data_IF_841427015367
#
_entry.id   IF_841427015367
#
_cell.length_a   1.000
_cell.length_b   1.000
_cell.length_c   1.000
_cell.angle_alpha   90.00
_cell.angle_beta   90.00
_cell.angle_gamma   90.00
#
_symmetry.space_group_name_H-M   'P 1'
#
loop_
_entity.id
_entity.type
_entity.pdbx_description
1 polymer ?
#
# COMPACT_ATOMS: atom_id res chain seq x y z
N UNK A 1 24.91 15.16 5.46
CA UNK A 1 25.01 13.74 5.13
C UNK A 1 25.16 13.40 6.20
N UNK A 2 23.77 12.04 6.27
CA UNK A 2 22.92 11.48 7.86
C UNK A 2 22.82 10.40 7.53
N UNK A 3 23.20 9.22 8.40
CA UNK A 3 23.02 7.75 8.73
C UNK A 3 21.35 7.71 8.84
N UNK A 4 20.37 6.75 7.93
CA UNK A 4 19.37 7.02 8.26
C UNK A 4 19.15 4.99 8.53
N UNK A 5 18.21 4.58 9.01
CA UNK A 5 17.67 3.49 9.48
C UNK A 5 16.68 3.14 8.90
N UNK A 6 16.19 1.70 7.89
CA UNK A 6 15.07 2.07 7.79
C UNK A 6 14.38 0.43 8.11
N UNK A 7 13.02 0.78 8.63
CA UNK A 7 12.68 -0.80 9.01
C UNK A 7 11.56 -0.78 8.48
N UNK A 8 10.99 -1.87 7.75
CA UNK A 8 9.32 -2.00 7.29
C UNK A 8 8.87 -3.54 7.41
N UNK A 9 7.87 -3.98 7.42
CA UNK A 9 7.23 -5.02 7.41
C UNK A 9 6.35 -4.84 6.73
N UNK A 10 5.52 -6.14 6.35
CA UNK A 10 4.47 -6.85 5.88
C UNK A 10 4.13 -6.85 4.37
N UNK A 11 3.79 -6.63 2.83
CA UNK A 11 3.88 -6.89 1.64
C UNK A 11 4.62 -5.99 1.13
N UNK A 12 5.09 -6.16 -0.02
CA UNK A 12 5.42 -5.57 -1.03
C UNK A 12 4.99 -4.25 -1.57
N UNK A 13 3.45 -4.01 -1.38
CA UNK A 13 2.79 -2.89 -1.12
C UNK A 13 3.44 -1.50 0.39
N UNK A 14 3.69 -2.57 1.56
CA UNK A 14 4.48 -1.76 2.57
C UNK A 14 5.64 -1.63 2.28
N UNK A 15 6.27 -2.08 1.60
CA UNK A 15 8.03 -2.05 1.34
C UNK A 15 8.39 -0.97 0.08
N UNK A 16 7.67 -1.38 -1.30
CA UNK A 16 8.28 -0.12 -2.19
C UNK A 16 7.87 1.36 -2.13
N UNK A 17 7.32 1.78 -1.47
CA UNK A 17 6.95 3.28 -0.99
C UNK A 17 8.67 3.69 -0.22
N UNK A 18 9.29 2.77 1.22
CA UNK A 18 10.13 3.01 2.00
C UNK A 18 11.51 2.68 0.66
N UNK A 19 11.03 1.73 -0.01
CA UNK A 19 12.31 1.82 -1.00
C UNK A 19 11.97 3.20 -1.49
N UNK A 20 11.19 3.80 -2.82
CA UNK A 20 11.07 4.88 -2.98
C UNK A 20 12.02 6.25 -2.49
N UNK A 21 11.66 6.34 -0.99
CA UNK A 21 12.34 7.18 -0.29
C UNK A 21 13.19 6.96 0.10
N UNK A 22 13.79 5.80 0.01
CA UNK A 22 15.37 5.28 0.31
C UNK A 22 16.08 5.99 -0.81
N UNK A 23 15.96 5.28 -1.79
CA UNK A 23 16.51 6.00 -3.40
C UNK A 23 16.41 7.57 -3.51
N UNK A 24 15.40 8.04 -3.20
CA UNK A 24 15.56 9.54 -2.81
C UNK A 24 16.49 10.08 -1.72
N UNK A 25 16.07 9.80 -0.81
CA UNK A 25 17.31 10.03 0.52
C UNK A 25 18.59 9.58 -0.15
N UNK A 26 19.58 8.60 -0.55
CA UNK A 26 20.54 8.55 -1.33
C UNK A 26 21.35 9.09 -2.21
N UNK A 27 20.26 9.63 -3.42
CA UNK A 27 20.19 10.38 -4.38
C UNK A 27 20.77 12.03 -4.08
N UNK A 28 20.17 12.40 -2.60
CA UNK A 28 20.56 13.21 -1.59
C UNK A 28 21.73 13.35 -0.85
N UNK A 29 22.21 12.47 -1.06
CA UNK A 29 23.58 12.24 -0.56
C UNK A 29 23.42 11.50 0.87
N UNK A 30 22.46 11.27 1.98
CA UNK A 30 22.48 10.39 3.12
C UNK A 30 22.98 8.60 2.68
N UNK A 31 22.99 8.41 3.91
CA UNK A 31 23.48 6.99 3.94
C UNK A 31 22.56 6.22 4.56
N UNK A 32 21.74 5.24 3.99
CA UNK A 32 20.49 4.31 3.95
C UNK A 32 21.04 3.20 4.14
N UNK A 33 20.54 2.37 5.17
CA UNK A 33 20.80 0.79 5.23
C UNK A 33 18.89 0.57 5.86
N UNK A 34 19.20 -0.58 5.76
CA UNK A 34 17.89 -1.43 5.93
C UNK A 34 17.76 -2.48 7.23
N UNK A 35 17.47 -2.25 7.69
CA UNK A 35 16.51 -3.59 8.94
C UNK A 35 15.28 -4.26 8.72
N UNK A 36 15.38 -5.28 8.26
CA UNK A 36 13.97 -5.85 7.19
C UNK A 36 14.24 -7.63 7.00
N UNK A 37 13.35 -8.53 6.75
CA UNK A 37 12.96 -9.75 6.55
C UNK A 37 14.29 -10.19 5.71
N UNK A 38 14.22 -11.34 5.49
CA UNK A 38 15.18 -11.70 4.58
C UNK A 38 14.54 -11.50 3.10
N UNK A 39 13.66 -11.70 2.60
CA UNK A 39 12.83 -11.42 0.95
C UNK A 39 13.26 -9.93 0.40
N UNK A 40 12.60 -8.78 1.67
CA UNK A 40 13.13 -8.00 1.21
C UNK A 40 14.47 -7.09 1.52
N UNK A 41 15.06 -7.63 2.68
CA UNK A 41 17.30 -7.22 2.36
C UNK A 41 18.08 -7.92 1.11
N UNK A 42 17.36 -8.77 0.59
CA UNK A 42 17.34 -9.32 -0.56
C UNK A 42 17.38 -8.28 -1.60
N UNK A 43 16.28 -7.88 -2.16
CA UNK A 43 15.74 -6.85 -2.37
C UNK A 43 16.72 -5.51 -2.38
N UNK A 44 16.28 -5.36 -0.99
CA UNK A 44 17.14 -3.96 -0.76
C UNK A 44 18.91 -3.47 -0.96
N UNK A 45 19.40 -5.08 -1.19
CA UNK A 45 20.74 -5.40 -1.36
C UNK A 45 20.96 -5.09 -3.11
N UNK A 46 20.02 -5.60 -3.47
CA UNK A 46 20.21 -5.54 -5.27
C UNK A 46 20.01 -4.27 -5.68
N UNK A 47 19.11 -2.90 -4.83
CA UNK A 47 19.09 -1.81 -5.33
C UNK A 47 20.70 -1.13 -4.78
N UNK A 48 21.67 -1.94 -4.02
CA UNK A 48 23.21 -1.48 -3.78
C UNK A 48 22.79 -0.85 -2.18
N UNK A 49 21.70 -1.50 -1.67
CA UNK A 49 21.51 -0.72 -0.23
C UNK A 49 22.56 -1.68 1.21
N UNK A 50 22.89 -1.35 2.08
CA UNK A 50 23.34 -2.81 3.25
C UNK A 50 21.79 -3.17 3.96
N UNK A 51 21.71 -3.85 4.24
CA UNK A 51 20.62 -4.38 4.91
C UNK A 51 21.22 -5.59 5.86
N UNK A 52 20.32 -5.30 6.50
CA UNK A 52 20.45 -6.49 7.77
C UNK A 52 19.19 -7.24 8.14
N UNK A 53 19.35 -8.64 8.11
CA UNK A 53 17.90 -8.88 8.69
C UNK A 53 17.74 -8.66 10.06
N UNK A 54 17.05 -8.23 10.31
CA UNK A 54 16.47 -8.24 11.62
C UNK A 54 14.28 -8.25 11.55
N UNK A 55 14.21 -8.02 12.81
CA UNK A 55 12.78 -8.35 13.25
C UNK A 55 12.03 -9.42 12.91
N UNK A 56 11.05 -9.78 13.22
CA UNK A 56 9.85 -10.68 12.48
C UNK A 56 9.01 -10.49 11.70
N UNK A 57 8.85 -10.89 10.17
CA UNK A 57 7.89 -10.41 9.01
C UNK A 57 6.80 -11.45 9.66
N UNK A 58 5.60 -11.43 9.69
CA UNK A 58 4.85 -11.78 9.74
C UNK A 58 4.59 -12.98 8.59
N UNK A 59 4.63 -14.45 8.77
CA UNK A 59 4.91 -15.04 7.61
C UNK A 59 3.32 -15.06 6.40
N UNK A 60 3.37 -14.31 5.86
CA UNK A 60 1.65 -13.50 5.13
C UNK A 60 1.63 -14.50 3.80
N UNK A 61 2.45 -15.72 3.78
CA UNK A 61 1.99 -16.91 2.72
C UNK A 61 1.83 -17.78 3.74
N UNK A 62 1.55 -17.98 5.15
CA UNK A 62 1.40 -18.53 6.23
C UNK A 62 -0.09 -18.77 6.04
N UNK A 63 -0.83 -20.03 7.00
CA UNK A 63 -1.50 -19.94 7.50
C UNK A 63 -2.59 -19.44 8.23
N UNK A 64 -1.55 -17.85 9.03
CA UNK A 64 -1.89 -17.24 9.26
C UNK A 64 -2.55 -15.71 8.59
N UNK A 65 -2.38 -15.70 7.21
CA UNK A 65 -3.04 -15.43 6.19
C UNK A 65 -3.90 -15.80 5.45
N UNK A 66 -3.97 -16.37 5.28
CA UNK A 66 -5.46 -18.02 5.26
C UNK A 66 -6.75 -18.03 6.17
N UNK A 67 -6.53 -17.07 7.37
CA UNK A 67 -7.18 -17.12 8.80
C UNK A 67 -7.60 -15.99 8.52
N UNK A 68 -6.36 -14.71 8.29
CA UNK A 68 -7.28 -13.80 8.48
C UNK A 68 -8.14 -13.41 7.13
N UNK A 69 -7.74 -13.90 5.72
CA UNK A 69 -8.52 -13.78 4.44
C UNK A 69 -10.02 -14.66 4.91
N UNK A 70 -9.93 -15.24 5.68
CA UNK A 70 -11.36 -16.23 6.10
C UNK A 70 -12.07 -15.44 7.07
N UNK A 71 -11.86 -14.98 7.97
CA UNK A 71 -11.83 -14.19 9.24
C UNK A 71 -13.34 -12.95 8.51
N UNK A 72 -13.68 -12.82 9.39
CA UNK A 72 -14.67 -11.72 9.36
C UNK A 72 -14.84 -10.43 10.43
N UNK A 73 -15.43 -9.44 10.52
CA UNK A 73 -14.91 -7.94 10.99
C UNK A 73 -13.81 -7.72 11.86
N UNK A 74 -13.57 -7.85 12.59
CA UNK A 74 -12.12 -7.44 13.21
C UNK A 74 -11.61 -8.66 13.82
N UNK A 75 -12.00 -9.88 13.60
CA UNK A 75 -11.10 -10.92 13.57
C UNK A 75 -9.58 -11.06 12.91
N UNK A 76 -9.33 -10.53 11.79
CA UNK A 76 -8.32 -10.35 10.88
C UNK A 76 -7.06 -9.58 11.40
N UNK A 77 -8.08 -8.02 12.26
CA UNK A 77 -7.02 -7.33 13.06
C UNK A 77 -6.19 -8.22 14.36
N UNK A 78 -7.46 -8.95 15.07
CA UNK A 78 -6.62 -10.02 16.17
C UNK A 78 -6.00 -10.64 15.77
N UNK A 79 -6.03 -11.27 14.53
CA UNK A 79 -5.04 -12.15 14.73
C UNK A 79 -3.96 -11.74 13.90
N UNK A 80 -3.87 -10.76 13.30
CA UNK A 80 -2.28 -9.92 13.22
C UNK A 80 -1.68 -9.22 14.16
N UNK A 81 -2.76 -8.69 15.52
CA UNK A 81 -2.12 -8.01 16.55
C UNK A 81 -1.97 -9.43 17.76
N UNK A 82 -2.37 -9.63 17.84
CA UNK A 82 -2.17 -11.40 19.16
C UNK A 82 -1.19 -12.06 18.45
N UNK A 83 -1.39 -12.47 17.13
CA UNK A 83 -0.07 -13.68 16.98
C UNK A 83 1.01 -13.05 16.36
N UNK A 84 1.07 -11.97 15.64
CA UNK A 84 2.51 -11.36 14.75
C UNK A 84 3.13 -10.19 15.52
N UNK A 85 2.05 -9.24 15.86
CA UNK A 85 2.61 -7.87 15.65
C UNK A 85 2.93 -7.51 17.44
N UNK A 86 2.54 -7.91 18.50
CA UNK A 86 2.29 -7.69 19.90
C UNK A 86 3.49 -8.55 20.45
N UNK A 87 3.39 -9.73 19.95
CA UNK A 87 4.89 -10.69 20.49
C UNK A 87 6.21 -10.36 19.54
N UNK A 88 5.70 -9.64 18.53
CA UNK A 88 7.78 -9.01 17.93
C UNK A 88 7.88 -7.78 18.77
N UNK A 89 7.33 -7.88 19.50
CA UNK A 89 7.90 -6.45 20.33
C UNK A 89 9.28 -6.37 20.84
N UNK A 90 9.26 -7.05 21.59
CA UNK A 90 10.42 -7.75 22.41
C UNK A 90 11.61 -7.95 21.21
N UNK A 91 11.51 -9.33 20.41
CA UNK A 91 12.67 -9.74 19.41
C UNK A 91 12.93 -8.53 18.42
N UNK A 92 11.62 -8.01 18.15
CA UNK A 92 12.49 -6.86 17.02
C UNK A 92 13.12 -5.75 18.09
N UNK A 93 12.73 -5.19 18.69
CA UNK A 93 12.89 -4.19 19.70
C UNK A 93 15.27 -4.85 20.14
N UNK A 94 15.11 -5.50 20.39
CA UNK A 94 16.43 -6.39 20.69
C UNK A 94 17.17 -6.65 19.41
N UNK A 95 16.64 -6.67 18.42
CA UNK A 95 17.69 -7.54 17.06
C UNK A 95 17.83 -5.75 16.32
N UNK A 96 16.87 -4.72 16.29
CA UNK A 96 16.83 -3.20 15.60
C UNK A 96 17.87 -2.33 16.79
N UNK A 97 17.56 -2.22 17.78
CA UNK A 97 18.12 -1.49 19.01
C UNK A 97 19.61 -0.90 18.52
N UNK A 98 20.53 -2.66 18.33
CA UNK A 98 22.02 -1.96 17.83
C UNK A 98 22.34 -1.02 16.31
N UNK A 99 21.36 -1.19 15.33
CA UNK A 99 21.69 -0.62 14.22
C UNK A 99 21.12 0.66 14.78
N UNK A 100 19.82 1.17 14.92
CA UNK A 100 19.57 2.05 15.71
C UNK A 100 20.40 3.03 16.40
N UNK A 101 21.41 2.71 16.79
CA UNK A 101 22.04 3.28 17.94
C UNK A 101 23.11 4.16 17.06
N UNK A 102 23.34 3.39 15.62
CA UNK A 102 24.49 3.71 15.26
C UNK A 102 23.66 4.68 13.89
N UNK A 103 22.41 4.89 13.76
CA UNK A 103 21.74 5.60 13.06
C UNK A 103 21.43 7.35 13.66
N UNK A 104 21.47 8.30 12.68
CA UNK A 104 20.92 9.68 12.80
C UNK A 104 19.89 9.76 13.22
N UNK A 105 19.34 8.98 12.38
CA UNK A 105 17.37 8.61 12.24
C UNK A 105 16.94 7.33 11.73
N UNK A 106 16.31 7.19 12.55
CA UNK A 106 15.26 5.57 12.78
C UNK A 106 13.68 5.93 11.79
N UNK A 107 13.59 4.93 10.47
CA UNK A 107 12.57 5.72 10.00
C UNK A 107 11.85 4.10 10.16
N UNK A 108 10.45 3.91 10.52
CA UNK A 108 9.62 2.59 10.37
C UNK A 108 8.17 2.57 10.11
N UNK A 109 7.56 1.83 9.33
CA UNK A 109 6.06 1.31 9.41
C UNK A 109 5.47 1.82 10.76
N UNK A 110 4.30 2.24 10.44
CA UNK A 110 3.07 2.37 11.74
C UNK A 110 3.06 1.29 12.51
N UNK A 111 3.01 0.18 11.69
CA UNK A 111 2.49 -1.01 12.33
C UNK A 111 3.91 -1.52 13.09
N UNK A 112 4.78 -0.87 13.03
CA UNK A 112 6.13 -1.34 13.88
C UNK A 112 5.60 -1.26 15.19
N UNK A 113 4.97 -1.92 16.14
CA UNK A 113 5.10 -1.84 17.93
C UNK A 113 6.12 -1.81 18.41
N UNK A 114 7.33 -2.68 17.49
CA UNK A 114 8.43 -2.26 18.51
C UNK A 114 8.97 -0.83 18.59
N UNK A 115 8.81 0.08 17.40
CA UNK A 115 9.79 0.78 17.15
C UNK A 115 10.02 2.28 18.16
N UNK A 116 8.41 2.59 18.80
CA UNK A 116 8.60 3.30 20.48
C UNK A 116 9.94 3.02 21.14
N UNK A 117 9.93 1.56 21.44
CA UNK A 117 10.70 0.82 22.27
C UNK A 117 12.14 1.05 21.77
N UNK A 118 12.56 0.78 20.61
CA UNK A 118 14.05 1.15 20.03
C UNK A 118 13.95 2.74 20.17
N UNK A 119 13.27 3.70 19.72
CA UNK A 119 13.26 5.02 19.93
C UNK A 119 13.96 5.71 21.43
N UNK A 120 13.65 5.17 22.32
CA UNK A 120 13.04 5.49 23.62
C UNK A 120 14.65 4.57 23.90
N UNK A 121 14.97 3.74 23.84
CA UNK A 121 15.92 2.85 24.17
C UNK A 121 17.49 3.24 24.10
N UNK A 122 17.44 3.77 22.60
CA UNK A 122 18.56 4.72 21.80
C UNK A 122 19.12 6.13 22.15
N UNK A 123 17.87 6.83 22.16
CA UNK A 123 17.49 7.72 21.92
C UNK A 123 17.47 8.57 20.62
N UNK A 124 17.83 7.80 19.34
CA UNK A 124 17.54 8.38 18.27
C UNK A 124 16.31 8.78 17.49
N UNK A 125 16.12 10.13 17.04
CA UNK A 125 15.49 10.52 16.42
C UNK A 125 14.64 9.28 15.78
N UNK A 126 13.43 9.60 15.46
CA UNK A 126 12.40 8.36 15.07
C UNK A 126 11.32 9.05 14.32
N UNK A 127 11.00 8.93 13.28
CA UNK A 127 10.21 9.19 12.28
C UNK A 127 8.86 7.96 12.04
N UNK A 128 7.16 7.96 11.93
CA UNK A 128 6.95 6.76 11.40
C UNK A 128 6.81 7.05 9.84
N UNK A 129 6.41 5.77 9.33
CA UNK A 129 5.85 6.44 7.98
C UNK A 129 4.55 5.12 7.24
N UNK A 130 3.88 5.70 6.35
CA UNK A 130 2.57 4.74 6.14
C UNK A 130 2.43 4.97 4.67
N UNK A 131 1.88 3.90 3.82
CA UNK A 131 1.31 3.51 2.35
C UNK A 131 -0.28 3.64 2.57
N UNK A 132 -0.54 3.28 3.49
CA UNK A 132 -2.25 3.34 3.50
C UNK A 132 -2.93 4.76 4.19
N UNK A 133 -3.77 5.17 3.62
CA UNK A 133 -4.48 6.50 3.69
C UNK A 133 -5.14 6.83 5.14
N UNK A 134 -6.17 5.87 5.65
CA UNK A 134 -7.53 6.34 6.59
C UNK A 134 -6.27 5.58 8.00
N UNK A 135 -5.25 5.74 8.52
CA UNK A 135 -4.64 5.02 9.35
C UNK A 135 -4.70 5.69 10.36
N UNK A 136 -5.60 7.22 11.26
CA UNK A 136 -5.55 7.87 12.16
C UNK A 136 -6.96 8.31 12.63
N UNK A 137 -7.51 8.41 13.10
CA UNK A 137 -8.96 8.62 13.66
C UNK A 137 -9.09 10.21 12.81
N UNK A 138 -10.01 10.28 12.24
CA UNK A 138 -10.91 11.87 12.03
C UNK A 138 -12.26 12.03 12.06
N UNK A 139 -12.65 13.46 12.53
CA UNK A 139 -13.89 13.57 12.10
C UNK A 139 -14.54 13.82 10.57
N UNK A 140 -13.26 13.58 9.58
CA UNK A 140 -14.19 13.48 8.30
C UNK A 140 -14.21 12.08 7.32
N UNK A 141 -14.23 11.23 8.23
CA UNK A 141 -14.08 9.90 7.24
C UNK A 141 -14.27 9.04 8.97
N UNK A 142 -15.13 7.33 8.53
CA UNK A 142 -15.42 6.92 9.19
C UNK A 142 -14.64 5.84 9.46
N UNK A 143 -14.58 4.81 10.52
CA UNK A 143 -13.35 3.74 10.84
C UNK A 143 -13.44 2.76 9.68
N UNK A 144 -12.46 2.69 9.13
CA UNK A 144 -12.42 1.25 8.24
C UNK A 144 -13.63 0.59 8.35
N UNK A 145 -13.80 -0.21 7.40
CA UNK A 145 -14.99 -1.15 7.23
C UNK A 145 -16.96 -0.61 7.87
N UNK A 146 -16.94 0.76 8.30
CA UNK A 146 -17.95 1.91 8.27
C UNK A 146 -18.10 2.55 6.87
N UNK A 147 -19.24 2.06 6.56
CA UNK A 147 -20.12 2.83 5.31
C UNK A 147 -20.71 3.77 5.84
N UNK A 148 -20.34 4.46 6.56
CA UNK A 148 -21.32 5.83 6.98
C UNK A 148 -21.18 7.11 5.77
N UNK A 149 -21.65 7.53 5.30
CA UNK A 149 -21.92 8.53 4.53
C UNK A 149 -22.82 9.89 5.13
N UNK A 150 -21.82 10.75 5.02
CA UNK A 150 -22.65 12.10 5.56
C UNK A 150 -22.72 12.68 7.08
N UNK A 151 -22.08 11.28 7.67
CA UNK A 151 -22.39 11.66 8.63
C UNK A 151 -21.80 13.18 9.46
N UNK A 152 -22.46 13.34 10.49
CA UNK A 152 -21.57 14.62 11.08
C UNK A 152 -20.49 14.16 11.77
N UNK A 153 -19.20 15.26 12.08
CA UNK A 153 -17.92 14.61 12.17
C UNK A 153 -18.00 14.12 14.10
N UNK A 154 -19.24 14.47 14.89
CA UNK A 154 -19.12 13.50 16.33
C UNK A 154 -19.71 12.47 16.42
N UNK A 155 -20.54 11.88 15.12
CA UNK A 155 -20.84 10.45 15.12
C UNK A 155 -19.49 9.85 14.43
N UNK A 156 -18.60 10.46 13.47
CA UNK A 156 -17.95 10.03 12.92
C UNK A 156 -16.43 9.55 13.96
N UNK A 157 -16.62 10.43 14.80
CA UNK A 157 -15.06 10.13 16.20
C UNK A 157 -15.54 9.31 17.11
N UNK A 158 -17.44 8.97 17.41
CA UNK A 158 -17.77 8.01 18.36
C UNK A 158 -17.86 6.66 17.57
N UNK A 159 -17.50 6.70 16.56
CA UNK A 159 -17.36 4.77 15.24
C UNK A 159 -15.45 4.64 16.25
N UNK A 160 -14.39 5.76 15.59
CA UNK A 160 -13.42 5.65 16.00
C UNK A 160 -12.92 5.36 17.66
N UNK A 161 -13.87 6.32 18.37
CA UNK A 161 -14.15 5.51 19.94
C UNK A 161 -14.26 4.13 20.27
N UNK A 162 -15.66 3.60 19.48
CA UNK A 162 -15.99 2.65 19.92
C UNK A 162 -14.65 1.28 19.36
N UNK A 163 -14.33 2.10 17.93
CA UNK A 163 -13.06 0.71 17.62
C UNK A 163 -11.88 0.63 18.45
N UNK A 164 -11.52 1.58 19.11
CA UNK A 164 -10.55 1.46 19.82
C UNK A 164 -11.21 0.72 21.28
N UNK A 165 -12.11 0.57 21.88
CA UNK A 165 -12.50 0.08 22.74
C UNK A 165 -12.91 -1.46 22.62
N UNK A 166 -13.27 -1.38 20.89
CA UNK A 166 -13.13 -3.22 20.86
C UNK A 166 -12.12 -3.74 20.79
N UNK A 167 -10.90 -3.19 20.69
CA UNK A 167 -9.17 -3.38 20.56
C UNK A 167 -8.44 -2.85 21.93
N UNK A 168 -9.41 -2.34 22.95
CA UNK A 168 -8.94 -2.03 24.22
C UNK A 168 -7.91 -3.30 24.96
N UNK A 169 -8.15 -4.76 24.96
CA UNK A 169 -7.17 -5.67 25.24
C UNK A 169 -5.90 -5.64 24.74
N UNK A 170 -5.51 -5.05 23.58
CA UNK A 170 -4.21 -4.82 22.96
C UNK A 170 -3.17 -3.79 23.58
N UNK A 171 -4.29 -2.85 24.09
CA UNK A 171 -2.84 -2.03 25.03
C UNK A 171 -2.54 -2.82 26.72
N UNK A 172 -2.87 -3.52 27.23
CA UNK A 172 -2.60 -4.48 27.95
C UNK A 172 -1.69 -5.54 27.85
N UNK A 173 -1.84 -6.34 26.30
CA UNK A 173 -0.91 -7.49 26.12
C UNK A 173 0.32 -6.42 25.87
N UNK A 174 0.74 -5.34 24.87
CA UNK A 174 1.55 -4.50 24.60
C UNK A 174 2.27 -4.06 25.69
N UNK A 175 1.41 -3.65 26.48
CA UNK A 175 2.13 -3.07 27.84
C UNK A 175 2.96 -3.79 28.37
N UNK A 176 2.64 -5.20 28.71
CA UNK A 176 3.25 -6.22 29.34
C UNK A 176 4.52 -6.32 28.32
N UNK A 177 4.65 -6.32 27.41
CA UNK A 177 5.89 -6.37 26.09
C UNK A 177 6.45 -5.32 26.61
N UNK A 178 6.57 -4.12 26.83
CA UNK A 178 7.49 -3.02 26.59
C UNK A 178 7.69 -2.83 28.21
N UNK A 179 7.13 -3.32 29.14
CA UNK A 179 7.71 -3.63 31.16
C UNK A 179 8.72 -4.50 30.31
N UNK A 180 8.85 -5.64 29.75
CA UNK A 180 9.90 -6.47 29.83
C UNK A 180 11.30 -5.80 29.10
N UNK A 181 10.79 -4.86 28.41
CA UNK A 181 11.80 -3.75 27.47
C UNK A 181 12.58 -2.75 28.61
N UNK A 182 11.58 -2.70 29.85
CA UNK A 182 11.68 -1.40 30.72
C UNK A 182 11.67 0.41 29.79
N UNK A 183 10.87 0.08 29.11
CA UNK A 183 9.63 0.98 28.76
C UNK A 183 8.48 1.40 28.88
N UNK A 184 8.37 2.46 28.95
CA UNK A 184 6.95 2.96 29.68
C UNK A 184 5.87 2.22 28.33
N UNK A 185 4.95 1.95 28.49
CA UNK A 185 3.19 1.40 27.63
C UNK A 185 2.85 2.65 27.09
N UNK A 186 2.10 2.21 26.31
CA UNK A 186 1.93 3.32 25.15
C UNK A 186 0.27 3.11 24.71
N UNK A 187 -0.70 3.83 24.78
CA UNK A 187 -2.28 3.43 24.72
C UNK A 187 -2.30 3.78 23.08
N UNK A 188 -3.34 2.92 22.85
CA UNK A 188 -4.23 2.85 21.42
C UNK A 188 -3.43 2.30 20.39
N UNK A 189 -2.23 1.32 20.71
CA UNK A 189 -1.66 0.61 20.02
C UNK A 189 -1.83 0.14 18.45
N UNK A 190 -3.24 -0.46 18.31
CA UNK A 190 -3.72 -0.24 16.68
C UNK A 190 -3.69 1.26 15.93
N UNK A 191 -4.04 2.53 16.52
CA UNK A 191 -4.05 3.67 15.74
C UNK A 191 -3.77 4.73 16.29
N UNK A 192 -2.17 4.27 17.01
CA UNK A 192 -1.88 5.11 17.49
C UNK A 192 -0.33 5.19 18.75
N UNK A 193 0.26 3.90 18.55
CA UNK A 193 1.34 3.63 19.50
C UNK A 193 2.23 3.60 19.20
N UNK A 194 2.43 3.19 17.93
CA UNK A 194 3.48 3.27 16.50
C UNK A 194 3.51 4.98 15.93
N UNK A 195 2.76 5.37 16.02
CA UNK A 195 2.98 6.97 15.26
C UNK A 195 4.44 7.55 16.37
N UNK A 196 5.38 8.26 15.22
CA UNK A 196 6.30 9.25 15.74
C UNK A 196 5.30 10.82 16.39
N UNK A 197 5.27 11.36 17.23
CA UNK A 197 5.05 12.70 17.59
C UNK A 197 5.82 13.57 16.59
N UNK A 198 6.90 12.99 15.80
CA UNK A 198 8.05 14.10 15.73
C UNK A 198 8.13 14.13 13.69
N UNK A 199 7.26 13.51 13.70
CA UNK A 199 6.91 12.91 12.06
C UNK A 199 6.39 11.28 12.22
N UNK A 200 5.17 11.96 11.78
CA UNK A 200 4.15 10.70 10.78
C UNK A 200 4.16 10.89 9.25
N UNK A 201 4.68 10.01 8.47
CA UNK A 201 4.67 10.45 7.01
C UNK A 201 4.17 9.68 6.10
N UNK A 202 2.66 9.80 5.33
CA UNK A 202 1.85 9.68 4.72
C UNK A 202 2.37 9.42 3.50
N UNK A 203 3.08 7.85 3.01
CA UNK A 203 3.76 7.76 1.19
C UNK A 203 2.07 8.30 0.46
N UNK A 204 1.42 8.40 0.26
CA UNK A 204 0.08 8.62 -0.64
C UNK A 204 0.56 9.79 -1.29
N UNK A 205 -0.28 9.94 -2.43
CA UNK A 205 -0.45 11.54 -3.39
C UNK A 205 -1.65 11.84 -2.21
N UNK A 206 -1.68 13.26 -1.87
CA UNK A 206 -2.64 14.58 -1.19
C UNK A 206 -3.99 14.61 -2.60
N UNK A 207 -3.57 13.89 -3.60
CA UNK A 207 -4.59 14.28 -4.61
C UNK A 207 -5.83 13.19 -4.64
N UNK A 208 -4.92 12.10 -4.33
CA UNK A 208 -5.67 10.35 -3.73
C UNK A 208 -6.39 10.84 -2.74
N UNK A 209 -5.57 11.06 -1.83
CA UNK A 209 -6.29 11.21 0.11
C UNK A 209 -6.03 12.32 0.51
N UNK A 210 -6.50 13.46 0.55
CA UNK A 210 -6.41 14.93 0.90
C UNK A 210 -5.66 14.44 2.66
N UNK A 211 -5.27 14.97 3.35
CA UNK A 211 -4.93 14.99 4.71
C UNK A 211 -5.61 15.39 5.35
N UNK A 212 -6.43 15.33 6.55
CA UNK A 212 -7.79 15.66 7.25
C UNK A 212 -7.12 16.80 8.07
N UNK A 213 -8.07 18.01 7.92
CA UNK A 213 -7.57 19.13 8.72
C UNK A 213 -7.51 18.90 10.39
N UNK A 214 -8.40 18.02 10.42
CA UNK A 214 -8.30 18.07 12.16
C UNK A 214 -7.43 16.94 12.58
N UNK A 215 -5.89 16.45 11.62
CA UNK A 215 -5.13 15.43 11.87
C UNK A 215 -3.73 16.09 13.04
N UNK A 216 -3.11 16.07 13.69
CA UNK A 216 -2.22 16.91 14.45
C UNK A 216 -1.04 17.19 12.94
N UNK A 217 -0.66 18.22 13.46
CA UNK A 217 0.76 18.88 12.81
C UNK A 217 1.82 17.96 12.48
N UNK A 218 2.02 17.14 13.52
CA UNK A 218 3.26 16.22 13.54
C UNK A 218 2.48 14.73 11.92
N UNK A 219 1.63 14.88 11.48
CA UNK A 219 1.16 14.11 10.42
C UNK A 219 1.25 14.81 9.22
N UNK A 220 1.80 14.15 8.56
CA UNK A 220 1.99 14.92 7.08
C UNK A 220 2.28 13.91 6.01
N UNK A 221 1.70 14.46 5.05
CA UNK A 221 1.41 13.97 3.99
C UNK A 221 2.66 14.17 2.60
N UNK A 222 3.47 13.05 2.30
CA UNK A 222 4.28 13.48 1.64
C UNK A 222 4.31 13.18 0.05
N UNK A 223 3.18 12.35 -0.25
CA UNK A 223 3.08 12.50 -1.57
C UNK A 223 3.55 11.12 -1.64
N UNK A 224 2.91 10.45 -3.19
CA UNK A 224 3.14 9.14 -3.53
C UNK A 224 4.01 8.70 -4.11
N UNK A 225 4.66 8.01 -3.20
CA UNK A 225 6.39 7.49 -2.99
C UNK A 225 6.14 6.19 -3.74
N UNK A 226 6.15 6.20 -5.46
CA UNK A 226 6.40 4.88 -6.22
C UNK A 226 7.49 4.35 -6.79
N UNK A 227 8.03 3.18 -6.55
CA UNK A 227 8.78 1.95 -6.77
C UNK A 227 8.13 1.10 -7.48
N UNK A 228 8.26 0.66 -8.91
CA UNK A 228 7.85 -0.14 -9.89
C UNK A 228 9.00 -1.63 -9.97
N UNK A 229 10.21 -1.74 -9.13
CA UNK A 229 10.83 -3.19 -9.49
C UNK A 229 12.03 -2.12 -9.91
N UNK A 230 13.18 -3.10 -10.24
CA UNK A 230 14.32 -2.96 -10.87
C UNK A 230 14.74 -2.23 -11.99
N UNK A 231 13.72 -2.42 -12.73
CA UNK A 231 13.57 -1.63 -14.03
C UNK A 231 13.48 0.08 -13.80
N UNK A 232 14.75 1.21 -14.38
CA UNK A 232 14.52 2.42 -14.73
C UNK A 232 13.07 2.99 -14.97
N UNK A 233 12.16 3.70 -14.10
CA UNK A 233 11.62 4.91 -14.98
C UNK A 233 11.63 4.58 -16.88
N UNK A 234 11.14 4.03 -17.69
CA UNK A 234 11.28 4.13 -19.06
C UNK A 234 10.07 5.18 -19.61
N UNK A 235 9.70 5.88 -18.60
CA UNK A 235 8.69 6.83 -19.04
C UNK A 235 9.41 8.22 -18.67
N UNK A 236 9.24 9.21 -20.15
CA UNK A 236 9.24 10.67 -19.55
C UNK A 236 8.10 10.83 -18.78
N UNK A 237 7.85 11.79 -17.81
CA UNK A 237 6.88 11.84 -17.04
C UNK A 237 6.33 13.39 -16.84
N UNK A 238 6.05 13.75 -18.66
CA UNK A 238 5.32 15.19 -18.32
C UNK A 238 3.94 15.11 -19.32
N UNK A 239 3.14 15.48 -18.49
CA UNK A 239 1.63 15.71 -19.47
C UNK A 239 0.70 15.07 -18.98
N UNK A 240 -0.34 14.79 -19.99
CA UNK A 240 -1.85 14.36 -20.15
C UNK A 240 -1.53 12.65 -20.54
N UNK A 241 -2.07 12.04 -20.43
CA UNK A 241 -2.11 10.18 -20.33
C UNK A 241 -1.28 10.06 -22.05
N UNK A 242 -1.88 10.74 -23.12
CA UNK A 242 -0.61 10.40 -24.48
C UNK A 242 0.78 10.48 -24.13
N UNK A 243 1.53 11.39 -23.05
CA UNK A 243 2.82 11.22 -23.14
C UNK A 243 3.05 9.96 -22.27
N UNK A 244 2.48 9.44 -21.81
CA UNK A 244 2.83 8.12 -20.90
C UNK A 244 3.00 6.97 -22.14
N UNK A 245 3.98 7.04 -22.87
CA UNK A 245 4.27 5.71 -23.75
C UNK A 245 4.65 4.71 -23.10
N UNK A 246 4.02 3.47 -23.78
CA UNK A 246 4.09 2.31 -23.18
C UNK A 246 5.78 1.87 -23.61
N UNK A 247 6.66 1.00 -23.14
CA UNK A 247 7.54 0.71 -23.25
C UNK A 247 7.35 0.08 -24.81
N UNK A 248 7.97 0.49 -25.65
CA UNK A 248 8.09 -0.21 -27.07
C UNK A 248 8.42 -1.34 -27.24
N UNK A 249 9.38 -2.17 -26.36
CA UNK A 249 10.05 -3.31 -26.39
C UNK A 249 8.90 -4.47 -25.40
N UNK A 250 7.59 -4.05 -25.03
CA UNK A 250 7.09 -4.55 -24.60
C UNK A 250 5.46 -4.42 -25.22
N UNK A 251 5.17 -4.93 -25.62
CA UNK A 251 3.82 -4.79 -26.55
C UNK A 251 2.70 -5.96 -25.36
N UNK A 252 2.50 -5.88 -24.47
CA UNK A 252 2.12 -7.12 -23.51
C UNK A 252 0.09 -6.92 -23.50
N UNK A 253 -0.04 -6.19 -24.43
CA UNK A 253 -1.14 -5.91 -24.59
C UNK A 253 -1.63 -5.77 -26.25
N UNK A 254 -1.13 -6.25 -26.88
CA UNK A 254 -1.25 -6.25 -28.39
C UNK A 254 -1.35 -4.45 -29.17
N UNK A 255 -0.44 -4.85 -30.58
CA UNK A 255 -0.35 -3.50 -31.14
C UNK A 255 -1.94 -3.14 -31.25
N UNK A 256 -2.43 -1.70 -30.96
CA UNK A 256 -3.44 -1.31 -30.85
C UNK A 256 -4.40 -1.50 -31.94
N UNK A 257 -5.77 -2.13 -31.18
CA UNK A 257 -6.94 -2.36 -32.11
C UNK A 257 -8.17 -1.38 -31.10
N UNK A 258 -9.30 -1.25 -31.70
CA UNK A 258 -10.33 -1.01 -31.44
C UNK A 258 -10.98 -1.57 -30.40
N UNK A 259 -10.27 -2.68 -29.99
CA UNK A 259 -10.88 -3.69 -28.70
C UNK A 259 -10.10 -3.37 -27.45
N UNK A 260 -11.18 -3.82 -26.27
CA UNK A 260 -10.57 -2.95 -25.02
C UNK A 260 -9.61 -3.70 -24.55
N UNK A 261 -8.98 -3.38 -23.71
CA UNK A 261 -7.32 -4.36 -23.05
C UNK A 261 -7.74 -4.40 -21.65
N UNK A 262 -7.63 -5.60 -21.23
CA UNK A 262 -8.10 -5.21 -19.81
C UNK A 262 -6.43 -6.16 -18.99
N UNK A 263 -6.48 -5.09 -17.77
CA UNK A 263 -5.37 -5.37 -16.99
C UNK A 263 -6.27 -6.51 -15.81
N UNK A 264 -5.72 -7.43 -15.58
CA UNK A 264 -6.31 -8.21 -14.02
C UNK A 264 -4.76 -8.34 -13.35
N UNK A 265 -5.26 -8.34 -11.90
CA UNK A 265 -4.10 -8.00 -11.05
C UNK A 265 -4.29 -8.59 -9.75
N UNK A 266 -3.85 -9.18 -9.10
CA UNK A 266 -3.60 -9.60 -7.62
C UNK A 266 -2.32 -9.00 -6.73
N UNK A 267 -2.60 -7.76 -5.92
CA UNK A 267 -1.40 -7.40 -5.35
C UNK A 267 -0.74 -8.43 -4.54
N UNK A 268 0.28 -7.83 -4.26
CA UNK A 268 1.46 -9.19 -3.10
C UNK A 268 0.72 -9.80 -1.90
N UNK A 269 -0.42 -8.85 -1.19
CA UNK A 269 -1.08 -9.46 -0.29
C UNK A 269 -1.60 -10.93 -0.19
N UNK A 270 -2.32 -10.81 -1.52
CA UNK A 270 -3.35 -11.77 -1.80
C UNK A 270 -2.77 -13.25 -3.26
N UNK A 271 -2.01 -12.55 -3.83
CA UNK A 271 -1.49 -13.00 -5.16
C UNK A 271 -1.14 -14.67 -4.95
N UNK A 272 -0.84 -15.24 -3.92
CA UNK A 272 -0.73 -16.58 -3.24
C UNK A 272 -2.21 -17.42 -2.68
N UNK A 273 -2.79 -16.45 -2.82
CA UNK A 273 -4.51 -16.83 -2.25
C UNK A 273 -5.47 -15.95 -2.99
N UNK A 274 -5.59 -16.77 -4.82
CA UNK A 274 -6.58 -16.05 -5.38
C UNK A 274 -7.92 -16.73 -5.62
N UNK A 275 -8.34 -17.54 -4.51
CA UNK A 275 -9.76 -18.15 -4.49
C UNK A 275 -9.81 -18.65 -6.35
N UNK A 276 -11.18 -17.97 -6.64
CA UNK A 276 -11.62 -18.13 -8.37
C UNK A 276 -11.74 -16.97 -8.55
N UNK A 277 -11.09 -16.09 -8.51
CA UNK A 277 -10.57 -15.00 -9.15
C UNK A 277 -9.98 -15.11 -10.54
N UNK A 278 -9.33 -16.23 -10.81
CA UNK A 278 -8.55 -15.98 -12.28
C UNK A 278 -9.60 -16.82 -12.94
N UNK A 279 -10.41 -17.77 -12.69
CA UNK A 279 -11.36 -18.85 -13.11
C UNK A 279 -12.53 -17.80 -13.10
N UNK A 280 -13.24 -17.00 -12.88
CA UNK A 280 -14.15 -15.92 -12.57
C UNK A 280 -13.55 -14.74 -13.71
N UNK A 281 -12.38 -14.66 -13.75
CA UNK A 281 -11.90 -13.15 -15.15
C UNK A 281 -11.98 -14.78 -16.18
N UNK A 282 -11.22 -15.62 -16.45
CA UNK A 282 -11.13 -15.86 -17.66
C UNK A 282 -13.04 -16.19 -18.00
N UNK A 283 -13.57 -16.80 -17.44
CA UNK A 283 -15.71 -16.89 -17.48
C UNK A 283 -16.02 -15.29 -18.00
N UNK A 284 -15.65 -14.16 -17.60
CA UNK A 284 -16.16 -13.38 -17.54
C UNK A 284 -15.65 -12.56 -19.20
N UNK A 285 -14.74 -12.96 -19.54
CA UNK A 285 -13.69 -12.64 -20.63
C UNK A 285 -14.23 -13.55 -22.03
N UNK A 286 -14.47 -14.97 -21.36
CA UNK A 286 -14.95 -16.02 -22.61
C UNK A 286 -15.87 -15.32 -23.97
N UNK A 287 -17.09 -14.79 -23.32
CA UNK A 287 -18.14 -14.13 -24.34
C UNK A 287 -17.66 -12.78 -25.14
N UNK A 288 -16.65 -12.09 -24.57
CA UNK A 288 -16.31 -10.97 -24.97
C UNK A 288 -15.39 -11.18 -26.08
N UNK A 289 -14.78 -9.97 -26.95
CA UNK A 289 -14.11 -9.91 -28.05
C UNK A 289 -12.92 -8.95 -27.11
N UNK A 290 -12.91 -8.86 -25.93
CA UNK A 290 -11.90 -7.74 -25.62
C UNK A 290 -10.17 -9.21 -25.16
N UNK A 291 -9.21 -8.06 -25.43
CA UNK A 291 -8.17 -8.64 -25.06
C UNK A 291 -7.66 -8.20 -23.63
N UNK A 292 -6.43 -9.36 -22.78
CA UNK A 292 -6.29 -9.13 -21.34
C UNK A 292 -4.91 -9.77 -20.97
N UNK A 293 -4.48 -9.25 -19.77
CA UNK A 293 -3.14 -9.53 -19.51
C UNK A 293 -3.75 -10.06 -18.04
N UNK A 294 -3.13 -11.31 -17.30
CA UNK A 294 -3.73 -11.84 -16.01
C UNK A 294 -2.17 -12.24 -15.35
N UNK A 295 -1.98 -10.69 -14.44
CA UNK A 295 -0.48 -10.23 -14.11
C UNK A 295 -0.74 -10.94 -12.21
N UNK A 296 0.48 -11.78 -12.25
CA UNK A 296 0.55 -12.69 -10.88
C UNK A 296 -0.02 -13.90 -11.19
N UNK A 297 -0.65 -14.41 -12.01
CA UNK A 297 -1.75 -15.58 -12.46
C UNK A 297 -0.76 -16.63 -12.73
N UNK A 298 -1.18 -17.63 -11.96
CA UNK A 298 -0.40 -19.14 -12.26
C UNK A 298 0.20 -19.55 -13.46
N UNK A 299 1.39 -19.46 -14.06
CA UNK A 299 2.19 -19.79 -15.75
C UNK A 299 1.15 -21.06 -16.28
N UNK A 300 0.36 -21.95 -15.45
CA UNK A 300 0.02 -23.30 -15.68
C UNK A 300 -1.33 -22.57 -15.76
N UNK A 301 -2.04 -21.58 -15.53
CA UNK A 301 -3.76 -21.49 -15.85
C UNK A 301 -3.63 -22.25 -17.41
N UNK A 302 -4.99 -22.91 -16.97
CA UNK A 302 -5.55 -23.34 -18.30
C UNK A 302 -6.30 -22.51 -19.18
N UNK A 303 -6.27 -21.43 -20.25
CA UNK A 303 -6.74 -20.77 -21.29
C UNK A 303 -8.09 -21.33 -21.76
N UNK A 304 -9.18 -21.14 -22.11
CA UNK A 304 -10.24 -21.75 -22.93
C UNK A 304 -9.54 -21.73 -23.96
N UNK A 305 -9.95 -22.32 -25.26
CA UNK A 305 -9.81 -22.33 -26.32
C UNK A 305 -9.63 -20.70 -26.72
N UNK A 306 -10.81 -20.18 -26.71
CA UNK A 306 -11.56 -19.08 -26.94
C UNK A 306 -10.99 -17.88 -26.67
N UNK A 307 -9.87 -17.91 -25.52
CA UNK A 307 -8.99 -17.07 -25.12
C UNK A 307 -7.66 -16.77 -25.93
N UNK A 308 -7.33 -18.34 -26.19
CA UNK A 308 -5.68 -18.34 -26.67
C UNK A 308 -5.91 -16.75 -27.65
N UNK A 309 -4.90 -16.08 -27.68
CA UNK A 309 -4.01 -15.58 -28.66
C UNK A 309 -4.67 -14.22 -28.43
N UNK A 310 -5.40 -14.07 -27.30
CA UNK A 310 -5.89 -12.52 -27.07
C UNK A 310 -6.16 -12.33 -25.70
N UNK A 311 -5.63 -13.40 -24.34
CA UNK A 311 -5.43 -13.31 -23.27
C UNK A 311 -4.33 -14.20 -22.67
N UNK A 312 -3.29 -13.24 -22.55
CA UNK A 312 -2.14 -13.13 -21.52
C UNK A 312 -1.85 -13.25 -20.15
N UNK A 313 -0.65 -14.57 -19.72
CA UNK A 313 -0.59 -15.04 -18.34
C UNK A 313 0.99 -14.45 -18.04
N UNK A 314 0.97 -13.44 -17.18
CA UNK A 314 2.33 -12.78 -16.97
C UNK A 314 2.38 -12.96 -15.46
N UNK A 315 3.68 -13.81 -15.30
CA UNK A 315 4.25 -14.05 -13.69
C UNK A 315 4.36 -12.72 -12.98
N UNK A 316 4.84 -11.75 -13.76
CA UNK A 316 5.56 -10.21 -12.71
C UNK A 316 5.50 -9.73 -14.34
N UNK A 317 5.41 -8.27 -14.39
CA UNK A 317 5.71 -7.00 -14.77
C UNK A 317 5.45 -5.41 -13.68
N UNK A 318 6.24 -4.94 -14.52
CA UNK A 318 6.08 -3.51 -13.37
C UNK A 318 4.95 -2.98 -14.25
N UNK A 319 4.43 -1.67 -13.70
CA UNK A 319 3.24 -1.36 -13.37
C UNK A 319 3.22 -0.38 -14.62
N UNK A 320 4.26 0.73 -14.14
CA UNK A 320 4.99 1.79 -15.38
C UNK A 320 4.61 0.58 -17.02
N UNK A 321 4.69 -0.54 -17.10
CA UNK A 321 4.81 -1.18 -18.68
C UNK A 321 3.33 -1.79 -18.80
N UNK A 322 2.61 -2.14 -18.24
CA UNK A 322 1.53 -2.54 -18.26
C UNK A 322 0.29 -1.44 -17.90
N UNK A 323 0.15 -0.37 -17.22
CA UNK A 323 -1.16 0.28 -16.72
C UNK A 323 -1.32 1.49 -17.81
N UNK A 324 -0.17 2.16 -18.68
CA UNK A 324 -0.31 2.86 -19.74
C UNK A 324 -1.20 2.27 -20.81
N UNK A 325 -1.40 0.79 -21.07
CA UNK A 325 -1.33 -0.01 -21.69
C UNK A 325 -3.08 -0.57 -21.64
N UNK A 326 -3.13 -0.21 -20.78
CA UNK A 326 -4.37 -0.59 -20.40
C UNK A 326 -6.34 0.34 -20.02
N UNK A 327 -6.88 0.20 -20.46
CA UNK A 327 -8.28 1.09 -21.10
C UNK A 327 -9.20 0.76 -19.46
N UNK A 328 -8.89 -0.52 -18.81
CA UNK A 328 -9.00 -0.79 -17.42
C UNK A 328 -8.40 -1.96 -16.37
N UNK A 329 -8.72 -1.80 -15.06
CA UNK A 329 -7.99 -2.30 -14.28
C UNK A 329 -8.81 -3.06 -13.36
N UNK A 330 -8.52 -4.46 -13.58
CA UNK A 330 -9.38 -5.29 -12.37
C UNK A 330 -8.64 -5.97 -10.83
N UNK A 331 -8.37 -5.51 -9.99
CA UNK A 331 -7.73 -5.64 -8.95
C UNK A 331 -8.60 -5.45 -7.55
N UNK A 332 -7.73 -6.46 -6.33
CA UNK A 332 -8.07 -6.33 -5.08
C UNK A 332 -8.07 -5.19 -4.35
N UNK A 333 -7.52 -4.28 -4.52
CA UNK A 333 -7.98 -3.00 -3.91
C UNK A 333 -6.38 -2.69 -2.61
N UNK A 334 -5.64 -3.02 -2.91
CA UNK A 334 -4.29 -2.83 -1.93
C UNK A 334 -3.77 -1.31 -2.63
N UNK A 335 -3.33 -0.70 -1.58
CA UNK A 335 -3.23 1.01 -1.53
C UNK A 335 -1.96 1.14 -2.95
N UNK A 336 -1.17 0.45 -2.98
CA UNK A 336 0.13 0.60 -4.06
C UNK A 336 -0.36 0.49 -5.66
N UNK A 337 -0.68 -0.60 -5.52
CA UNK A 337 -1.87 -0.95 -6.84
C UNK A 337 -3.06 0.12 -7.16
N UNK A 338 -4.17 0.78 -6.21
CA UNK A 338 -4.96 1.73 -6.24
C UNK A 338 -3.84 3.06 -6.93
N UNK A 339 -3.38 3.57 -6.06
CA UNK A 339 -2.51 4.48 -6.74
C UNK A 339 -1.95 4.51 -7.59
N UNK A 340 -1.53 3.41 -7.77
CA UNK A 340 -0.73 3.16 -9.46
C UNK A 340 -1.76 3.04 -10.59
N UNK A 341 -3.13 3.07 -10.46
CA UNK A 341 -3.78 2.71 -11.66
C UNK A 341 -4.53 4.37 -11.31
N UNK A 342 -4.56 4.97 -10.67
CA UNK A 342 -5.25 6.55 -10.84
C UNK A 342 -3.91 7.09 -11.27
N UNK A 343 -2.59 7.32 -10.74
CA UNK A 343 -1.03 7.79 -11.00
C UNK A 343 -1.48 7.48 -12.98
N UNK A 344 -1.28 6.25 -12.89
CA UNK A 344 -1.95 6.05 -14.80
C UNK A 344 -2.97 6.62 -15.26
N UNK A 345 -3.69 6.91 -14.76
CA UNK A 345 -5.13 7.58 -15.54
C UNK A 345 -5.85 6.36 -15.89
N UNK A 346 -5.82 5.11 -15.18
CA UNK A 346 -6.46 3.53 -15.63
C UNK A 346 -7.69 4.09 -14.58
N UNK A 347 -8.85 3.64 -15.58
CA UNK A 347 -9.80 3.16 -14.36
C UNK A 347 -10.07 1.83 -13.95
N UNK A 348 -10.05 1.62 -12.78
CA UNK A 348 -10.45 0.47 -11.68
C UNK A 348 -11.54 -0.11 -11.32
N UNK A 349 -11.83 -1.26 -11.76
CA UNK A 349 -12.78 -2.33 -10.92
C UNK A 349 -12.21 -3.01 -9.39
N UNK A 350 -12.60 -2.66 -8.08
CA UNK A 350 -11.53 -3.11 -7.76
C UNK A 350 -12.49 -4.81 -6.94
N UNK A 351 -12.05 -5.49 -6.58
CA UNK A 351 -12.94 -6.58 -6.18
C UNK A 351 -12.04 -6.47 -4.40
N UNK A 352 -12.68 -6.15 -3.25
CA UNK A 352 -12.05 -6.10 -2.11
C UNK A 352 -11.81 -7.53 -1.63
N UNK A 353 -10.65 -7.75 -0.78
CA UNK A 353 -10.51 -9.70 -0.16
C UNK A 353 -10.02 -9.53 1.21
N UNK A 354 -9.32 -7.73 1.62
CA UNK A 354 -9.27 -7.85 2.98
C UNK A 354 -8.38 -6.74 3.35
N UNK A 355 -8.11 -6.21 4.68
CA UNK A 355 -7.51 -5.23 4.98
C UNK A 355 -8.31 -3.79 4.38
N UNK A 356 -7.12 -2.76 3.83
CA UNK A 356 -8.04 -1.84 3.40
C UNK A 356 -8.19 -1.56 2.25
N UNK A 357 -8.51 -2.96 1.66
CA UNK A 357 -9.12 -3.01 0.38
C UNK A 357 -10.51 -2.18 -0.20
N UNK A 358 -11.38 -2.66 1.31
CA UNK A 358 -12.57 -2.76 1.13
C UNK A 358 -12.68 -0.83 1.08
N UNK A 359 -12.14 -0.04 2.27
CA UNK A 359 -11.88 1.40 1.92
C UNK A 359 -11.79 2.06 1.00
N UNK A 360 -10.43 1.49 0.37
CA UNK A 360 -10.11 1.97 -1.39
C UNK A 360 -10.78 1.70 -1.91
N UNK A 361 -12.01 0.29 -2.02
CA UNK A 361 -12.77 0.26 -3.09
C UNK A 361 -13.74 1.35 -3.11
N UNK A 362 -14.23 1.81 -2.06
CA UNK A 362 -15.82 2.74 -1.38
C UNK A 362 -14.75 4.35 -1.79
N UNK A 363 -13.95 4.20 -1.61
CA UNK A 363 -12.84 5.70 -1.91
C UNK A 363 -13.22 5.80 -3.37
N UNK A 364 -12.69 4.57 -4.61
CA UNK A 364 -12.43 5.29 -5.79
C UNK A 364 -14.36 4.98 -6.08
N UNK A 365 -15.08 4.42 -5.84
CA UNK A 365 -16.11 4.33 -6.21
C UNK A 365 -16.93 6.12 -6.03
N UNK A 366 -17.06 6.51 -4.66
CA UNK A 366 -16.98 7.51 -3.97
C UNK A 366 -17.18 8.89 -5.06
N UNK A 367 -15.35 8.59 -4.88
CA UNK A 367 -14.77 9.86 -5.82
C UNK A 367 -15.08 9.56 -7.27
N UNK A 368 -15.59 8.79 -8.15
CA UNK A 368 -16.25 8.47 -9.41
C UNK A 368 -14.64 8.15 -10.28
N UNK A 369 -13.42 7.65 -9.63
CA UNK A 369 -12.49 7.04 -10.43
C UNK A 369 -12.46 5.69 -10.97
N UNK A 370 -13.45 5.14 -10.40
CA UNK A 370 -14.04 3.65 -10.73
C UNK A 370 -14.79 2.87 -10.25
N UNK A 371 -15.67 1.85 -10.43
CA UNK A 371 -16.66 1.07 -9.96
C UNK A 371 -15.93 0.19 -8.56
N UNK A 372 -16.51 -0.85 -7.79
CA UNK A 372 -15.97 -2.02 -6.66
C UNK A 372 -17.24 -3.08 -7.22
N UNK A 373 -16.48 -3.75 -6.61
CA UNK A 373 -17.34 -5.01 -7.06
C UNK A 373 -17.40 -6.12 -5.46
N UNK A 374 -17.99 -6.14 -4.57
CA UNK A 374 -18.53 -6.42 -3.20
C UNK A 374 -18.09 -8.21 -3.43
N UNK A 375 -17.47 -8.80 -2.32
CA UNK A 375 -17.14 -10.25 -2.86
C UNK A 375 -18.17 -11.44 -2.78
N UNK A 376 -19.58 -10.70 -2.09
CA UNK A 376 -20.74 -11.59 -2.07
C UNK A 376 -21.44 -11.78 -3.60
N UNK A 377 -21.22 -10.48 -4.38
CA UNK A 377 -22.00 -10.51 -5.60
C UNK A 377 -20.80 -10.87 -6.87
N UNK A 378 -19.29 -11.47 -6.15
CA UNK A 378 -18.43 -11.79 -7.61
C UNK A 378 -18.38 -13.17 -8.05
N UNK A 379 -18.96 -13.01 -8.95
CA UNK A 379 -19.52 -13.30 -10.24
C UNK A 379 -18.71 -13.27 -12.14
N UNK A 380 -18.73 -14.07 -12.92
CA UNK A 380 -18.55 -13.74 -14.30
C UNK A 380 -19.36 -13.02 -14.64
N UNK A 381 -20.63 -13.01 -14.44
CA UNK A 381 -21.57 -12.28 -15.30
C UNK A 381 -21.66 -10.91 -14.67
N UNK A 382 -21.35 -10.87 -12.99
CA UNK A 382 -21.33 -9.83 -12.21
C UNK A 382 -20.22 -8.56 -12.78
N UNK A 383 -18.76 -9.36 -13.12
CA UNK A 383 -17.91 -8.82 -13.13
C UNK A 383 -17.67 -8.07 -14.66
N UNK A 384 -18.24 -8.99 -15.80
CA UNK A 384 -18.37 -8.46 -17.21
C UNK A 384 -19.11 -7.20 -17.12
N UNK A 385 -20.86 -7.12 -16.64
CA UNK A 385 -21.59 -6.12 -16.61
C UNK A 385 -20.79 -4.57 -16.01
N UNK A 386 -19.77 -4.97 -14.67
CA UNK A 386 -19.39 -3.84 -14.18
C UNK A 386 -18.15 -3.50 -15.21
N UNK A 387 -17.20 -4.26 -15.63
CA UNK A 387 -16.27 -4.23 -16.73
C UNK A 387 -17.00 -3.19 -18.32
N UNK A 388 -17.91 -3.72 -18.63
CA UNK A 388 -18.57 -3.09 -19.65
C UNK A 388 -19.06 -1.37 -19.04
N UNK A 389 -19.94 -1.26 -18.01
CA UNK A 389 -20.04 0.00 -17.74
C UNK A 389 -19.08 0.83 -16.72
N UNK A 390 -18.28 0.00 -16.32
CA UNK A 390 -16.66 1.01 -16.42
C UNK A 390 -16.15 1.59 -17.68
N UNK A 391 -15.74 0.67 -19.09
CA UNK A 391 -15.16 1.04 -20.06
C UNK A 391 -16.29 1.76 -20.79
N UNK A 392 -17.45 1.72 -20.82
CA UNK A 392 -18.47 2.92 -21.50
C UNK A 392 -18.76 3.77 -20.50
N UNK A 393 -18.09 4.06 -19.50
CA UNK A 393 -18.44 5.64 -18.76
C UNK A 393 -17.48 6.75 -19.26
N UNK A 394 -17.41 7.55 -20.11
CA UNK A 394 -16.91 8.77 -20.55
C UNK A 394 -16.33 9.26 -19.13
N UNK A 395 -17.39 9.55 -18.27
CA UNK A 395 -17.29 10.68 -17.00
C UNK A 395 -16.10 9.68 -15.81
N UNK A 396 -16.10 8.82 -15.59
CA UNK A 396 -14.91 7.83 -14.99
C UNK A 396 -13.79 7.86 -15.58
N UNK A 397 -13.80 7.55 -16.46
CA UNK A 397 -12.23 7.78 -17.63
C UNK A 397 -11.76 9.12 -17.39
N UNK A 398 -12.87 10.17 -17.92
CA UNK A 398 -11.93 12.02 -17.66
C UNK A 398 -11.87 11.69 -15.98
N UNK A 399 -12.30 11.97 -14.85
CA UNK A 399 -11.98 11.61 -13.11
C UNK A 399 -10.86 11.17 -13.11
N UNK A 400 -10.89 9.68 -13.88
CA UNK A 400 -9.60 9.26 -13.51
C UNK A 400 -8.43 9.76 -14.34
N UNK A 401 -8.75 10.40 -15.56
CA UNK A 401 -7.42 11.14 -16.26
C UNK A 401 -6.95 12.23 -15.48
N UNK A 402 -8.00 13.20 -15.10
CA UNK A 402 -7.94 14.37 -13.89
C UNK A 402 -6.70 13.92 -12.62
N UNK A 403 -7.42 12.97 -12.27
CA UNK A 403 -6.59 12.55 -10.69
C UNK A 403 -4.95 12.18 -10.90
N UNK A 404 -4.66 11.40 -12.16
CA UNK A 404 -3.37 10.86 -12.62
C UNK A 404 -2.78 12.38 -13.07
N UNK A 405 -3.38 13.18 -14.02
CA UNK A 405 -2.82 14.45 -13.92
C UNK A 405 -2.53 15.24 -12.61
N UNK A 406 -3.40 15.85 -11.83
CA UNK A 406 -2.73 16.05 -10.78
C UNK A 406 -1.77 14.95 -9.66
N UNK A 407 -1.79 13.92 -9.54
CA UNK A 407 -0.82 13.06 -9.08
C UNK A 407 0.86 13.37 -9.78
N UNK A 408 0.49 13.38 -10.95
CA UNK A 408 1.93 13.53 -11.69
C UNK A 408 2.69 14.64 -11.67
N UNK A 409 1.43 15.90 -11.04
CA UNK A 409 2.06 16.97 -11.10
C UNK A 409 2.62 17.37 -9.74
N UNK A 410 2.57 16.31 -8.56
CA UNK A 410 2.96 16.50 -7.45
C UNK A 410 4.20 16.17 -7.10
N UNK A 411 4.96 16.80 -6.14
CA UNK A 411 6.58 16.70 -6.20
C UNK A 411 6.92 14.81 -5.54
N UNK A 412 6.37 14.89 -5.35
CA UNK A 412 5.90 12.99 -4.78
C UNK A 412 6.63 13.21 -3.77
N UNK A 413 7.72 11.83 -4.28
CA UNK A 413 8.53 11.39 -2.86
C UNK A 413 9.88 12.09 -2.45
N UNK A 414 9.96 13.17 -3.31
CA UNK A 414 10.77 14.16 -3.09
C UNK A 414 10.18 15.22 -1.82
N UNK A 415 8.82 15.57 -1.85
CA UNK A 415 8.35 16.35 -0.59
C UNK A 415 8.54 15.31 0.58
N UNK A 416 8.17 14.16 0.30
CA UNK A 416 8.67 12.95 1.80
C UNK A 416 9.98 12.79 2.05
N UNK A 417 10.79 13.37 1.36
CA UNK A 417 12.24 13.56 1.89
C UNK A 417 12.77 15.10 2.56
N UNK A 418 12.32 15.74 1.74
CA UNK A 418 12.00 17.39 2.24
C UNK A 418 11.68 17.53 3.60
N UNK A 419 10.44 16.49 4.16
CA UNK A 419 10.40 16.63 5.28
C UNK A 419 10.71 15.55 6.49
N UNK A 420 11.88 14.79 6.02
CA UNK A 420 12.60 13.62 6.11
C UNK A 420 13.83 14.68 6.80
N UNK A 421 14.35 15.24 5.81
CA UNK A 421 15.59 16.14 6.26
C UNK A 421 15.40 17.35 6.97
N UNK A 422 14.03 17.94 7.32
CA UNK A 422 13.69 18.68 8.18
C UNK A 422 13.77 18.00 9.40
N UNK A 423 13.47 17.22 10.03
CA UNK A 423 13.68 16.55 10.87
C UNK A 423 15.06 16.19 11.07
N UNK A 424 15.94 15.51 10.36
CA UNK A 424 16.89 15.81 10.48
C UNK A 424 17.82 16.93 11.16
N UNK A 425 17.54 18.02 10.20
CA UNK A 425 17.85 19.66 10.81
C UNK A 425 17.59 20.00 12.23
N UNK A 426 16.48 19.70 12.87
CA UNK A 426 15.94 20.02 14.33
C UNK A 426 16.82 19.07 15.24
N UNK A 427 17.56 17.65 14.84
CA UNK A 427 18.19 16.74 15.62
C UNK A 427 19.90 17.84 15.87
N UNK A 428 19.81 18.66 14.99
CA UNK A 428 21.56 19.58 15.08
C UNK A 428 21.57 20.04 15.85
N UNK A 429 20.67 20.52 16.76
CA UNK A 429 20.76 21.97 17.38
C UNK A 429 22.41 21.93 18.35
N UNK A 430 23.33 22.57 18.37
CA UNK A 430 24.73 22.38 19.25
C UNK A 430 24.22 22.30 20.72
#
# INVERSE_FOLDING_TARGET
MSKILIHTLGSSGDFNPFMALALELRRRGHTVSWAVSPKFAEKARAQGFEASIAGVDPDWESDMLRRMLAAHLTEPIRIMFKEALIPAIVPATLAIEPLAREADLFLSHTIQLAAPAIAERTGTPWISASAATLIHETGAYPPPGVAWKGCPAWLTRLGWEIGYRIFGDFDALAAAEYRKLGVAPRPNVVSGGAYSRRLTLGLWSPAFFPRPNDWPRWFQVGGYARWDGDAPPTLNIGGARGDLLPNPASPLLGAGGAKPRILFTLGSSVVNHPGEFWATALQALTPTDWSAVLLGAPEALPLPPGLRGRVQVIPYAPYGDLFPQADAVVHQGGVGTTQAACYYSVPSLIVPRGFDQFENAAHIQREGWGLRLLPADFSAASLRLRLERLLASEKIKAAATELGCRMRAEPGVAHSADLVEAVLGQGRKP
#
